data_IF_104540271902
#
_entry.id   IF_104540271902
#
_cell.length_a   1.000
_cell.length_b   1.000
_cell.length_c   1.000
_cell.angle_alpha   90.00
_cell.angle_beta   90.00
_cell.angle_gamma   90.00
#
_symmetry.space_group_name_H-M   'P 1'
#
loop_
_entity.id
_entity.type
_entity.pdbx_description
1 polymer ?
#
# COMPACT_ATOMS: atom_id res chain seq x y z
N UNK A 1 10.35 15.89 35.72
CA UNK A 1 10.30 14.97 34.67
C UNK A 1 8.84 15.43 34.17
N UNK A 2 9.30 15.71 32.80
CA UNK A 2 8.75 15.92 32.19
C UNK A 2 7.37 14.86 31.48
N UNK A 3 6.50 15.18 32.15
CA UNK A 3 5.19 14.25 31.57
C UNK A 3 4.32 14.86 30.38
N UNK A 4 5.03 15.13 28.86
CA UNK A 4 4.34 15.69 27.97
C UNK A 4 3.74 14.67 27.72
N UNK A 5 2.20 14.16 27.57
CA UNK A 5 1.68 13.93 26.51
C UNK A 5 1.82 12.33 25.96
N UNK A 6 1.48 11.43 26.86
CA UNK A 6 1.51 9.79 26.42
C UNK A 6 0.71 9.47 25.42
N UNK A 7 -0.21 10.01 25.64
CA UNK A 7 -1.48 9.69 24.42
C UNK A 7 -0.79 9.87 23.18
N UNK A 8 -0.23 11.17 23.08
CA UNK A 8 0.27 11.77 21.67
C UNK A 8 1.34 11.16 21.09
N UNK A 9 2.47 10.65 22.56
CA UNK A 9 3.35 9.75 21.70
C UNK A 9 2.94 8.09 21.28
N UNK A 10 1.77 7.79 21.90
CA UNK A 10 1.25 5.90 21.42
C UNK A 10 0.50 6.57 20.30
N UNK A 11 -0.25 7.48 19.87
CA UNK A 11 -0.93 7.88 18.41
C UNK A 11 0.48 8.16 17.41
N UNK A 12 1.24 8.98 17.57
CA UNK A 12 2.36 8.94 16.61
C UNK A 12 3.09 7.63 16.27
N UNK A 13 2.89 6.84 17.50
CA UNK A 13 3.80 5.28 17.39
C UNK A 13 2.80 4.73 16.42
N UNK A 14 1.63 4.66 16.65
CA UNK A 14 0.50 3.55 16.14
C UNK A 14 0.30 4.07 14.60
N UNK A 15 0.43 5.73 14.13
CA UNK A 15 0.70 6.50 12.86
C UNK A 15 1.75 5.58 12.35
N UNK A 16 2.70 5.34 12.87
CA UNK A 16 4.08 5.24 12.64
C UNK A 16 3.96 3.50 11.76
N UNK A 17 4.10 2.97 12.64
CA UNK A 17 3.06 1.70 12.51
C UNK A 17 2.12 1.19 11.44
N UNK A 18 1.48 1.64 11.19
CA UNK A 18 -0.08 1.57 10.55
C UNK A 18 0.97 2.20 8.91
N UNK A 19 2.17 2.78 9.01
CA UNK A 19 2.04 3.41 7.80
C UNK A 19 3.15 2.33 7.35
N UNK A 20 4.26 1.77 8.26
CA UNK A 20 4.88 0.90 7.25
C UNK A 20 4.29 0.05 7.03
N UNK A 21 2.92 -0.65 7.70
CA UNK A 21 2.20 -1.72 7.30
C UNK A 21 1.59 -1.81 5.82
N UNK A 22 1.03 0.15 5.78
CA UNK A 22 0.46 0.32 4.34
C UNK A 22 1.71 0.23 3.12
N UNK A 23 3.03 0.34 3.62
CA UNK A 23 4.05 0.35 2.85
C UNK A 23 4.25 -1.18 2.33
N UNK A 24 4.66 -1.84 3.16
CA UNK A 24 4.75 -3.43 2.92
C UNK A 24 3.30 -4.23 2.25
N UNK A 25 2.08 -3.79 2.67
CA UNK A 25 0.94 -3.95 2.07
C UNK A 25 0.93 -3.80 0.86
N UNK A 26 1.72 -2.42 0.61
CA UNK A 26 1.41 -1.88 -0.90
C UNK A 26 2.88 -2.81 -1.88
N UNK A 27 3.95 -2.60 -1.42
CA UNK A 27 5.11 -3.65 -1.86
C UNK A 27 4.28 -4.88 -2.58
N UNK A 28 3.53 -5.84 -2.01
CA UNK A 28 3.00 -6.33 -2.17
C UNK A 28 1.84 -7.01 -3.33
N UNK A 29 1.25 -5.85 -3.06
CA UNK A 29 0.30 -5.70 -3.82
C UNK A 29 0.83 -5.39 -5.44
N UNK A 30 1.58 -4.23 -5.03
CA UNK A 30 2.57 -4.27 -6.61
C UNK A 30 3.19 -5.34 -7.31
N UNK A 31 3.72 -6.59 -6.45
CA UNK A 31 4.75 -7.33 -7.12
C UNK A 31 3.38 -8.37 -7.93
N UNK A 32 2.47 -8.71 -7.04
CA UNK A 32 0.94 -9.18 -7.56
C UNK A 32 0.15 -8.54 -8.83
N UNK A 33 0.61 -7.18 -8.67
CA UNK A 33 -0.17 -6.58 -10.27
C UNK A 33 0.97 -7.25 -11.24
N UNK A 34 2.39 -6.94 -11.22
CA UNK A 34 3.03 -7.23 -11.89
C UNK A 34 3.33 -8.37 -12.35
N UNK A 35 3.17 -9.54 -11.64
CA UNK A 35 3.02 -11.13 -11.83
C UNK A 35 1.99 -11.24 -12.78
N UNK A 36 0.68 -10.56 -12.28
CA UNK A 36 -0.83 -10.71 -12.92
C UNK A 36 -0.67 -10.00 -14.02
N UNK A 37 0.09 -9.57 -14.34
CA UNK A 37 0.15 -8.60 -15.48
C UNK A 37 1.13 -9.06 -16.63
N UNK A 38 1.75 -10.01 -16.45
CA UNK A 38 2.74 -10.84 -17.03
C UNK A 38 1.53 -11.97 -17.30
N UNK A 39 0.92 -12.53 -16.59
CA UNK A 39 -0.39 -13.64 -17.07
C UNK A 39 -0.95 -13.25 -17.85
N UNK A 40 -1.08 -12.51 -18.06
CA UNK A 40 -1.85 -11.65 -19.28
C UNK A 40 -3.60 -11.23 -18.49
N UNK A 41 -3.27 -11.12 -17.13
CA UNK A 41 -4.61 -10.50 -16.48
C UNK A 41 -4.55 -9.12 -16.90
N UNK A 42 -6.28 -8.18 -17.29
CA UNK A 42 -6.31 -7.12 -17.62
C UNK A 42 -6.04 -6.19 -16.55
N UNK A 43 -5.60 -5.06 -16.81
CA UNK A 43 -5.22 -4.04 -15.51
C UNK A 43 -6.59 -3.53 -14.81
N UNK A 44 -7.52 -3.38 -15.58
CA UNK A 44 -9.03 -3.07 -14.97
C UNK A 44 -9.01 -4.22 -13.65
N UNK A 45 -9.18 -5.66 -14.00
CA UNK A 45 -9.07 -6.52 -13.31
C UNK A 45 -8.46 -6.83 -12.06
N UNK A 46 -7.27 -6.51 -11.99
CA UNK A 46 -6.23 -6.09 -11.39
C UNK A 46 -6.54 -5.35 -10.41
N UNK A 47 -6.68 -3.72 -10.97
CA UNK A 47 -7.36 -3.09 -9.95
C UNK A 47 -8.60 -3.01 -9.02
N UNK A 48 -9.41 -3.88 -9.53
CA UNK A 48 -10.82 -4.28 -9.09
C UNK A 48 -9.88 -5.08 -8.14
N UNK A 49 -9.20 -5.89 -8.40
CA UNK A 49 -9.31 -7.21 -7.21
C UNK A 49 -8.07 -6.77 -6.32
N UNK A 50 -7.61 -5.80 -6.19
CA UNK A 50 -6.36 -5.54 -5.34
C UNK A 50 -6.95 -4.06 -4.72
N UNK A 51 -8.20 -3.62 -5.31
CA UNK A 51 -8.91 -2.51 -4.52
C UNK A 51 -8.27 -0.85 -4.86
N UNK A 52 -7.45 -0.91 -6.11
CA UNK A 52 -6.67 0.37 -6.09
C UNK A 52 -7.27 0.74 -7.59
N UNK A 53 -6.95 1.62 -8.15
CA UNK A 53 -7.36 2.75 -9.18
C UNK A 53 -6.50 1.72 -10.22
N UNK A 54 -6.84 2.08 -11.53
CA UNK A 54 -5.93 1.74 -12.92
C UNK A 54 -5.39 2.10 -12.93
N UNK A 55 -4.91 3.16 -12.71
CA UNK A 55 -3.98 4.16 -13.36
C UNK A 55 -2.60 4.39 -12.07
N UNK A 56 -3.04 3.34 -10.92
CA UNK A 56 -2.11 2.92 -9.58
C UNK A 56 -1.52 1.79 -10.37
N UNK A 57 -2.26 0.99 -10.87
CA UNK A 57 -1.37 0.21 -11.84
C UNK A 57 -0.57 -0.23 -12.50
N UNK A 58 -0.81 0.94 -13.57
CA UNK A 58 -0.07 1.72 -14.42
C UNK A 58 1.04 2.27 -13.82
N UNK A 59 1.24 3.10 -12.78
CA UNK A 59 2.20 3.47 -12.45
C UNK A 59 3.26 2.13 -12.00
N UNK A 60 2.63 1.41 -11.41
CA UNK A 60 3.26 0.50 -10.89
C UNK A 60 4.24 -0.58 -12.12
N UNK A 61 3.48 -0.44 -13.21
CA UNK A 61 3.91 -1.43 -14.27
C UNK A 61 4.78 -0.40 -15.51
N UNK A 62 5.13 0.83 -14.98
CA UNK A 62 5.64 1.74 -15.11
C UNK A 62 5.21 2.67 -16.87
N UNK A 63 3.94 2.98 -16.62
CA UNK A 63 3.40 3.42 -18.09
C UNK A 63 2.53 4.59 -18.03
#
# INVERSE_FOLDING_TARGET
MLGFNTKLDRVGKDLYSSRMALDAATVRARDAAVKAHADGVPETVIAKKIGVSRTTVRQWLGK
#
